data_IF_447551924157
#
_entry.id   IF_447551924157
#
_cell.length_a   1.000
_cell.length_b   1.000
_cell.length_c   1.000
_cell.angle_alpha   90.00
_cell.angle_beta   90.00
_cell.angle_gamma   90.00
#
_symmetry.space_group_name_H-M   'P 1'
#
loop_
_entity.id
_entity.type
_entity.pdbx_description
1 polymer ?
#
# COMPACT_ATOMS: atom_id res chain seq x y z
N UNK A 1 19.89 -10.11 -10.66
CA UNK A 1 19.12 -10.42 -8.74
C UNK A 1 17.81 -10.21 -9.33
N UNK A 2 16.90 -11.59 -9.18
CA UNK A 2 15.75 -11.39 -8.90
C UNK A 2 15.08 -10.36 -7.97
N UNK A 3 14.26 -8.78 -8.28
CA UNK A 3 13.75 -8.25 -7.35
C UNK A 3 12.22 -8.57 -7.08
N UNK A 4 12.49 -9.37 -6.20
CA UNK A 4 10.73 -9.72 -5.57
C UNK A 4 10.04 -8.16 -4.89
N UNK A 5 8.70 -8.20 -5.28
CA UNK A 5 8.03 -7.10 -5.31
C UNK A 5 6.75 -8.05 -4.99
N UNK A 6 6.18 -7.23 -4.04
CA UNK A 6 4.68 -7.40 -3.97
C UNK A 6 3.42 -6.82 -4.75
N UNK A 7 2.67 -7.47 -5.76
CA UNK A 7 2.11 -6.62 -6.48
C UNK A 7 0.70 -6.28 -5.57
N UNK A 8 0.53 -4.83 -5.41
CA UNK A 8 -0.56 -3.94 -5.02
C UNK A 8 -1.38 -3.12 -5.67
N UNK A 9 -2.09 -2.60 -5.17
CA UNK A 9 -3.36 -1.78 -5.57
C UNK A 9 -3.34 -0.56 -5.03
N UNK A 10 -2.16 -0.42 -3.83
CA UNK A 10 -2.45 1.30 -3.02
C UNK A 10 -2.56 1.72 -3.66
N UNK A 11 -1.62 2.30 -4.91
CA UNK A 11 -1.30 3.73 -5.34
C UNK A 11 -2.51 4.06 -6.79
N UNK A 12 -2.60 2.93 -7.07
CA UNK A 12 -4.26 3.24 -7.67
C UNK A 12 -5.47 3.82 -6.77
N UNK A 13 -6.03 2.92 -5.62
CA UNK A 13 -6.80 3.33 -4.69
C UNK A 13 -6.45 4.92 -4.46
N UNK A 14 -4.93 5.19 -4.27
CA UNK A 14 -5.03 6.65 -3.69
C UNK A 14 -5.25 7.70 -4.47
N UNK A 15 -4.77 7.58 -5.80
CA UNK A 15 -5.21 8.51 -7.00
C UNK A 15 -6.00 8.57 -7.35
N UNK A 16 -7.37 7.36 -7.23
CA UNK A 16 -8.80 7.69 -6.85
C UNK A 16 -9.64 7.74 -6.53
N UNK A 17 -8.50 8.83 -4.88
CA UNK A 17 -9.01 9.68 -3.76
C UNK A 17 -8.30 11.02 -4.19
N UNK A 18 -7.43 11.33 -5.01
CA UNK A 18 -6.84 12.58 -6.03
C UNK A 18 -5.52 12.95 -4.72
N UNK A 19 -5.57 11.78 -3.53
CA UNK A 19 -4.28 12.26 -2.80
C UNK A 19 -2.96 12.25 -3.30
N UNK A 20 -1.97 12.64 -2.92
CA UNK A 20 -0.46 12.49 -3.08
C UNK A 20 0.30 12.05 -1.79
N UNK A 21 1.39 11.07 -2.06
CA UNK A 21 2.10 10.22 -1.06
C UNK A 21 2.17 10.81 -0.23
N UNK A 22 2.60 12.29 0.06
CA UNK A 22 3.16 12.92 1.16
C UNK A 22 1.63 13.45 1.86
N UNK A 23 0.59 13.45 1.53
CA UNK A 23 -0.95 13.45 2.09
C UNK A 23 -1.39 12.48 2.62
N UNK A 24 -0.85 11.30 2.33
CA UNK A 24 -1.30 10.23 2.67
C UNK A 24 -0.32 9.83 4.08
N UNK A 25 0.99 9.76 4.18
CA UNK A 25 1.79 9.77 4.97
C UNK A 25 1.51 10.59 6.17
N UNK A 26 0.94 12.15 6.01
CA UNK A 26 0.51 12.76 6.67
C UNK A 26 -0.34 12.83 7.83
N UNK A 27 -1.29 12.03 6.95
CA UNK A 27 -2.35 11.74 7.57
C UNK A 27 -2.72 10.67 8.34
N UNK A 28 -1.49 9.39 8.55
CA UNK A 28 -1.46 8.66 9.77
C UNK A 28 -1.27 9.58 11.09
N UNK A 29 -1.79 8.56 12.04
CA UNK A 29 -1.93 9.45 13.53
C UNK A 29 -0.42 8.99 14.10
N UNK A 30 0.61 8.54 13.81
CA UNK A 30 2.90 8.48 13.36
C UNK A 30 2.58 9.09 11.67
N UNK A 31 2.68 9.98 11.91
CA UNK A 31 3.33 10.74 10.59
C UNK A 31 4.53 9.81 9.86
N UNK A 32 4.22 9.59 8.62
CA UNK A 32 5.09 8.56 8.06
C UNK A 32 5.47 9.87 7.01
N UNK A 33 7.01 9.24 6.33
CA UNK A 33 7.54 9.41 5.39
C UNK A 33 6.99 9.12 4.18
N UNK A 34 7.10 10.26 3.13
CA UNK A 34 6.70 10.02 1.78
C UNK A 34 6.95 8.61 1.05
N UNK A 35 8.56 8.27 1.74
CA UNK A 35 9.40 6.97 1.27
C UNK A 35 8.97 5.86 2.05
N UNK A 36 8.18 5.80 2.65
CA UNK A 36 7.57 4.64 3.16
C UNK A 36 5.72 4.22 2.54
N UNK A 37 5.12 5.29 2.37
CA UNK A 37 4.34 5.40 1.35
C UNK A 37 4.66 4.81 0.09
N UNK A 38 5.56 5.15 -0.36
CA UNK A 38 6.02 4.68 -1.85
C UNK A 38 7.23 2.98 -2.15
N UNK A 39 7.34 2.76 -0.90
CA UNK A 39 8.04 1.35 -0.43
C UNK A 39 6.74 0.40 -0.92
N UNK A 40 5.76 0.92 -0.25
CA UNK A 40 4.57 -0.33 -0.02
C UNK A 40 3.72 -0.03 -1.51
N UNK A 41 3.81 1.10 -1.62
CA UNK A 41 3.21 1.07 -3.21
C UNK A 41 3.60 0.10 -4.34
N UNK A 42 5.03 0.52 -4.41
CA UNK A 42 5.98 -0.53 -5.26
C UNK A 42 5.81 -1.59 -4.41
N UNK A 43 5.45 -2.22 -3.84
CA UNK A 43 5.64 -3.73 -3.18
C UNK A 43 6.99 -3.64 -2.63
N UNK A 44 8.13 -3.16 -2.58
CA UNK A 44 9.57 -3.36 -1.88
C UNK A 44 9.29 -3.81 -0.56
N UNK A 45 8.35 -3.12 0.20
CA UNK A 45 7.64 -3.92 2.12
C UNK A 45 6.28 -3.48 2.41
N UNK A 46 6.03 -4.91 2.92
CA UNK A 46 4.36 -4.89 3.18
C UNK A 46 3.96 -3.92 4.45
N UNK A 47 3.40 -2.91 4.48
CA UNK A 47 2.63 -2.81 5.69
C UNK A 47 2.20 -3.57 6.30
N UNK A 48 2.50 -3.44 7.92
CA UNK A 48 1.93 -4.11 8.96
C UNK A 48 0.65 -4.40 9.00
N UNK A 49 -0.52 -4.86 9.77
CA UNK A 49 -1.49 -4.80 9.69
C UNK A 49 -2.27 -4.07 10.18
N UNK A 50 -1.99 -2.93 11.18
CA UNK A 50 -1.98 -2.12 12.02
C UNK A 50 -2.12 -0.90 10.73
N UNK A 51 -1.21 -0.82 9.82
CA UNK A 51 -1.07 0.36 9.06
C UNK A 51 -1.39 0.15 7.93
N UNK A 52 -1.65 -1.17 7.45
CA UNK A 52 -3.21 -1.50 6.49
C UNK A 52 -4.43 -0.93 6.60
N UNK A 53 -4.49 -0.98 8.11
CA UNK A 53 -6.41 -0.61 8.66
C UNK A 53 -6.12 0.92 8.38
N UNK A 54 -5.21 1.23 9.14
CA UNK A 54 -5.13 3.16 9.25
C UNK A 54 -5.26 3.40 7.49
N UNK A 55 -4.41 2.55 7.22
CA UNK A 55 -4.40 3.11 5.44
C UNK A 55 -5.86 2.99 4.84
N UNK A 56 -6.21 1.95 5.10
CA UNK A 56 -7.77 1.84 4.18
C UNK A 56 -8.72 2.95 4.62
N UNK A 57 -8.31 3.66 6.19
CA UNK A 57 -9.34 4.34 6.62
C UNK A 57 -8.90 5.99 6.45
N UNK A 58 -7.67 6.03 5.96
CA UNK A 58 -7.74 7.72 5.49
C UNK A 58 -7.49 7.38 3.58
N UNK A 59 -7.75 6.65 3.18
CA UNK A 59 -8.26 6.27 1.82
C UNK A 59 -9.69 6.04 1.59
N UNK A 60 -10.17 6.19 2.84
CA UNK A 60 -11.75 5.74 2.74
C UNK A 60 -12.45 4.29 1.75
N UNK A 61 -11.68 3.64 1.93
CA UNK A 61 -12.18 1.92 1.85
C UNK A 61 -12.16 1.24 2.62
N UNK A 62 -13.00 0.16 2.28
CA UNK A 62 -13.28 -1.02 3.09
C UNK A 62 -11.38 -1.46 2.73
N UNK A 63 -10.77 -2.67 4.07
CA UNK A 63 -9.60 -2.68 4.73
C UNK A 63 -9.45 -4.13 3.15
N UNK A 64 -10.59 -4.95 2.85
CA UNK A 64 -10.63 -5.84 2.39
C UNK A 64 -10.37 -5.68 0.79
N UNK A 65 -10.48 -4.13 0.64
CA UNK A 65 -10.08 -4.10 -1.11
C UNK A 65 -8.44 -3.30 -1.36
N UNK A 66 -7.71 -3.61 -0.40
CA UNK A 66 -6.51 -3.54 -0.86
C UNK A 66 -5.82 -4.67 -0.38
N UNK A 67 -5.57 -4.84 -1.75
CA UNK A 67 -4.88 -6.32 -1.88
C UNK A 67 -3.08 -6.45 -2.40
N UNK A 68 -2.36 -7.50 -1.51
CA UNK A 68 -1.19 -8.03 -1.46
C UNK A 68 -0.62 -9.45 -2.24
N UNK A 69 -0.19 -9.21 -3.28
CA UNK A 69 -0.09 -10.34 -3.72
C UNK A 69 1.25 -10.83 -3.39
N UNK A 70 2.11 -12.06 -3.53
CA UNK A 70 3.58 -12.15 -3.57
C UNK A 70 3.44 -12.59 -5.39
N UNK A 71 4.72 -11.91 -5.93
CA UNK A 71 4.80 -12.57 -7.71
C UNK A 71 5.35 -13.90 -7.49
N UNK A 72 5.45 -14.48 -6.09
CA UNK A 72 5.76 -16.15 -6.48
C UNK A 72 4.63 -16.95 -6.69
N UNK A 73 3.60 -16.89 -6.47
CA UNK A 73 2.03 -17.53 -6.62
C UNK A 73 0.81 -16.63 -7.32
N UNK A 74 1.49 -17.19 -8.95
CA UNK A 74 0.45 -17.27 -9.92
C UNK A 74 0.90 -18.63 -10.91
N UNK A 75 1.39 -19.36 -10.51
CA UNK A 75 1.28 -20.41 -11.23
C UNK A 75 0.63 -21.66 -10.23
N UNK A 76 -0.93 -21.80 -10.39
CA UNK A 76 -2.21 -22.31 -9.75
C UNK A 76 -1.88 -22.84 -11.74
N UNK A 77 -1.80 -23.90 -12.47
CA UNK A 77 -2.09 -25.17 -13.11
C UNK A 77 -3.66 -25.89 -12.14
#
# INVERSE_FOLDING_TARGET
MASWKYKNNISEVRKKRGLTQQQVGQAFKKKMDLTVISRWERGVVRPSANNLLELASILRINPAKLTFHNDRQDSQE
#
